data_IF_154838853932
#
_entry.id   IF_154838853932
#
_cell.length_a   1.000
_cell.length_b   1.000
_cell.length_c   1.000
_cell.angle_alpha   90.00
_cell.angle_beta   90.00
_cell.angle_gamma   90.00
#
_symmetry.space_group_name_H-M   'P 1'
#
loop_
_entity.id
_entity.type
_entity.pdbx_description
1 polymer ?
#
# COMPACT_ATOMS: atom_id res chain seq x y z
N UNK A 1 14.05 16.57 -25.69
CA UNK A 1 14.84 17.53 -25.04
C UNK A 1 16.28 17.68 -24.38
N UNK A 2 16.86 19.05 -24.07
CA UNK A 2 17.89 18.31 -23.75
C UNK A 2 17.79 18.65 -22.49
N UNK A 3 17.37 17.99 -21.39
CA UNK A 3 17.16 17.34 -20.13
C UNK A 3 18.51 18.38 -19.18
N UNK A 4 19.45 18.31 -19.71
CA UNK A 4 20.89 18.22 -19.10
C UNK A 4 20.81 19.73 -19.27
N UNK A 5 20.20 20.48 -20.25
CA UNK A 5 20.22 22.78 -19.73
C UNK A 5 19.75 22.58 -18.75
N UNK A 6 18.35 22.04 -18.56
CA UNK A 6 17.24 22.40 -17.83
C UNK A 6 17.63 22.00 -16.56
N UNK A 7 18.46 21.32 -16.34
CA UNK A 7 18.55 20.23 -15.11
C UNK A 7 20.30 21.18 -14.38
N UNK A 8 21.10 21.28 -15.12
CA UNK A 8 21.82 22.88 -15.17
C UNK A 8 21.57 24.08 -14.58
N UNK A 9 19.99 24.50 -14.95
CA UNK A 9 19.22 25.81 -14.57
C UNK A 9 19.15 25.64 -13.17
N UNK A 10 18.53 24.25 -12.94
CA UNK A 10 17.56 23.91 -11.56
C UNK A 10 18.83 24.35 -9.98
N UNK A 11 20.55 24.01 -10.57
CA UNK A 11 21.73 24.25 -9.88
C UNK A 11 22.22 25.65 -9.59
N UNK A 12 22.34 26.16 -10.75
CA UNK A 12 22.41 27.57 -11.13
C UNK A 12 21.42 28.49 -10.48
N UNK A 13 20.12 28.44 -10.92
CA UNK A 13 18.63 29.17 -9.97
C UNK A 13 19.23 28.72 -8.58
N UNK A 14 19.47 27.62 -8.15
CA UNK A 14 19.23 27.61 -6.54
C UNK A 14 21.15 28.10 -5.51
N UNK A 15 22.11 27.78 -6.57
CA UNK A 15 22.98 28.43 -6.26
C UNK A 15 23.06 30.03 -6.24
N UNK A 16 22.72 30.46 -7.15
CA UNK A 16 22.01 31.94 -7.19
C UNK A 16 21.14 32.47 -6.32
N UNK A 17 20.36 31.86 -5.77
CA UNK A 17 19.43 32.15 -4.85
C UNK A 17 20.27 32.16 -3.26
N UNK A 18 21.01 31.20 -3.12
CA UNK A 18 21.94 31.33 -1.97
C UNK A 18 22.59 32.25 -2.09
N UNK A 19 23.15 33.27 -3.14
CA UNK A 19 23.57 34.15 -3.03
C UNK A 19 23.41 35.40 -2.67
N UNK A 20 21.82 35.70 -2.92
CA UNK A 20 21.24 36.25 -2.43
C UNK A 20 20.90 36.25 -0.70
N UNK A 21 20.05 34.94 -0.24
CA UNK A 21 19.89 34.51 0.94
C UNK A 21 19.51 33.36 1.01
N UNK A 22 20.01 32.55 1.80
CA UNK A 22 19.86 30.80 2.31
C UNK A 22 18.39 31.16 2.84
N UNK A 23 17.54 29.73 2.27
CA UNK A 23 16.21 30.00 2.51
C UNK A 23 15.98 29.86 4.00
N UNK A 24 16.97 29.20 4.88
CA UNK A 24 16.50 28.97 6.28
C UNK A 24 17.02 30.01 7.10
N UNK A 25 17.85 31.69 6.38
CA UNK A 25 17.83 32.82 6.99
C UNK A 25 17.12 33.39 6.45
N UNK A 26 16.33 33.05 5.28
CA UNK A 26 15.47 34.56 4.74
C UNK A 26 13.96 34.90 5.51
N UNK A 27 14.10 34.23 6.41
CA UNK A 27 13.09 34.51 7.59
C UNK A 27 13.19 35.37 8.28
N UNK A 28 14.18 35.49 8.31
CA UNK A 28 14.72 37.46 9.25
C UNK A 28 15.49 38.41 7.91
N UNK A 29 15.75 38.01 7.30
CA UNK A 29 16.10 38.72 6.23
C UNK A 29 14.74 40.26 5.71
N UNK A 30 15.63 40.74 5.46
CA UNK A 30 14.87 42.54 4.97
C UNK A 30 15.20 42.96 3.27
N UNK A 31 14.81 42.26 2.58
CA UNK A 31 15.90 42.46 1.35
C UNK A 31 15.00 44.16 1.10
N UNK A 32 15.92 45.02 0.11
CA UNK A 32 15.46 45.84 -0.79
C UNK A 32 14.73 44.81 -1.45
N UNK A 33 14.02 46.23 -2.34
CA UNK A 33 13.00 46.14 -3.20
C UNK A 33 13.44 45.09 -4.27
N UNK A 34 14.82 46.04 -4.89
CA UNK A 34 15.49 44.97 -6.41
C UNK A 34 16.14 43.64 -5.53
N UNK A 35 16.12 43.44 -4.32
CA UNK A 35 16.41 42.09 -3.95
C UNK A 35 15.02 41.53 -3.73
N UNK A 36 14.12 41.52 -3.20
CA UNK A 36 13.56 40.85 -3.58
C UNK A 36 12.87 40.25 -4.65
N UNK A 37 12.57 41.75 -5.29
CA UNK A 37 12.14 41.50 -7.08
C UNK A 37 13.07 39.96 -8.13
N UNK A 38 14.40 40.02 -7.37
CA UNK A 38 15.63 39.20 -7.91
C UNK A 38 15.05 37.79 -7.28
N UNK A 39 15.02 37.63 -5.96
CA UNK A 39 14.56 36.85 -5.12
C UNK A 39 13.67 35.63 -5.53
N UNK A 40 12.18 36.18 -4.96
CA UNK A 40 11.43 35.96 -5.68
C UNK A 40 10.26 34.92 -7.20
N UNK A 41 10.81 35.39 -8.30
CA UNK A 41 11.04 34.52 -9.16
C UNK A 41 12.20 33.75 -9.26
N UNK A 42 13.40 33.99 -8.62
CA UNK A 42 14.08 32.82 -8.64
C UNK A 42 13.57 31.57 -7.52
N UNK A 43 12.99 32.15 -6.85
CA UNK A 43 12.59 31.32 -5.50
C UNK A 43 11.37 30.20 -6.55
N UNK A 44 10.62 31.02 -6.91
CA UNK A 44 9.42 30.23 -7.69
C UNK A 44 10.24 29.50 -9.02
N UNK A 45 11.04 29.58 -9.62
CA UNK A 45 11.72 28.65 -10.36
C UNK A 45 12.26 27.48 -10.37
N UNK A 46 13.50 27.68 -8.98
CA UNK A 46 13.57 26.30 -8.32
C UNK A 46 12.78 25.88 -7.66
N UNK A 47 11.62 25.62 -7.22
CA UNK A 47 10.34 25.14 -6.45
C UNK A 47 9.84 24.63 -7.75
N UNK A 48 9.43 25.31 -8.88
CA UNK A 48 8.75 24.07 -9.91
C UNK A 48 9.57 23.53 -10.43
N UNK A 49 10.49 23.65 -10.45
CA UNK A 49 11.85 22.69 -11.22
C UNK A 49 11.56 21.59 -10.20
N UNK A 50 11.84 21.80 -8.55
CA UNK A 50 12.20 20.30 -8.16
C UNK A 50 10.82 19.39 -8.50
N UNK A 51 9.64 19.96 -8.37
CA UNK A 51 8.13 19.37 -8.65
C UNK A 51 8.64 18.80 -9.76
N UNK A 52 9.15 18.98 -10.50
CA UNK A 52 9.14 19.02 -12.17
C UNK A 52 10.07 17.33 -12.44
N UNK A 53 11.28 17.62 -11.54
CA UNK A 53 12.24 16.55 -11.07
C UNK A 53 11.71 15.10 -10.18
N UNK A 54 10.92 15.69 -9.49
CA UNK A 54 10.09 14.69 -8.68
C UNK A 54 8.42 14.13 -9.53
N UNK A 55 8.14 14.72 -10.41
CA UNK A 55 7.35 14.55 -11.12
C UNK A 55 8.00 13.34 -12.01
N UNK A 56 8.81 13.74 -12.51
CA UNK A 56 9.85 12.78 -13.82
C UNK A 56 10.02 11.23 -12.82
N UNK A 57 10.76 11.25 -12.00
CA UNK A 57 10.95 10.99 -11.18
C UNK A 57 10.00 9.66 -10.70
N UNK A 58 8.70 10.32 -10.18
CA UNK A 58 7.52 9.22 -10.17
C UNK A 58 6.93 8.73 -11.14
N UNK A 59 6.92 9.13 -12.35
CA UNK A 59 6.51 9.16 -13.82
C UNK A 59 7.16 7.81 -14.28
N UNK A 60 8.86 8.03 -14.45
CA UNK A 60 9.61 6.96 -14.11
C UNK A 60 8.85 5.50 -13.48
N UNK A 61 7.76 5.16 -12.95
CA UNK A 61 7.38 4.39 -11.88
C UNK A 61 6.67 3.27 -12.65
N UNK A 62 5.68 4.26 -13.26
CA UNK A 62 4.44 4.39 -14.10
C UNK A 62 4.12 3.86 -15.75
N UNK A 63 5.32 3.79 -16.54
CA UNK A 63 5.14 3.52 -18.27
C UNK A 63 6.28 2.30 -18.40
N UNK A 64 5.50 0.94 -18.85
CA UNK A 64 5.87 0.41 -20.01
C UNK A 64 7.17 0.00 -20.40
N UNK A 65 7.78 -1.07 -19.77
CA UNK A 65 9.01 -2.21 -20.42
C UNK A 65 9.87 -1.45 -21.11
N UNK A 66 10.07 -0.06 -21.10
CA UNK A 66 10.88 0.43 -22.36
C UNK A 66 12.06 1.26 -21.52
N UNK A 67 13.37 1.63 -21.98
CA UNK A 67 14.10 1.96 -21.16
C UNK A 67 14.18 3.72 -21.75
N UNK A 68 13.28 4.75 -21.41
CA UNK A 68 13.95 5.91 -21.63
C UNK A 68 13.80 6.91 -20.32
N UNK A 69 14.80 8.16 -20.35
CA UNK A 69 14.43 9.62 -19.58
C UNK A 69 15.07 9.29 -18.23
N UNK A 70 16.66 9.03 -18.01
CA UNK A 70 17.15 9.09 -16.93
C UNK A 70 17.83 10.33 -16.52
N UNK A 71 16.77 10.88 -15.19
CA UNK A 71 17.12 11.87 -14.74
C UNK A 71 18.55 11.47 -13.51
N UNK A 72 19.95 12.28 -14.16
CA UNK A 72 21.38 12.12 -13.45
C UNK A 72 21.08 11.84 -12.08
N UNK A 73 21.76 10.53 -11.66
CA UNK A 73 21.99 10.48 -10.42
C UNK A 73 22.56 11.61 -9.34
N UNK A 74 23.67 12.43 -9.92
CA UNK A 74 24.28 12.93 -9.39
C UNK A 74 23.25 14.38 -9.15
N UNK A 75 22.45 14.53 -10.46
CA UNK A 75 20.87 15.87 -9.91
C UNK A 75 19.90 15.26 -8.93
N UNK A 76 19.83 14.02 -8.47
CA UNK A 76 18.76 13.49 -7.79
C UNK A 76 19.51 13.37 -6.26
N UNK A 77 20.97 13.17 -6.09
CA UNK A 77 21.47 13.51 -5.09
C UNK A 77 21.95 14.60 -4.50
N UNK A 78 21.86 15.42 -5.40
CA UNK A 78 21.64 17.12 -5.09
C UNK A 78 20.88 17.70 -4.94
N UNK A 79 19.38 17.48 -5.22
CA UNK A 79 18.16 17.84 -4.96
C UNK A 79 17.59 17.41 -3.44
N UNK A 80 18.24 15.80 -3.29
CA UNK A 80 17.95 15.62 -2.19
C UNK A 80 18.80 16.06 -0.82
N UNK A 81 20.12 16.13 -1.26
CA UNK A 81 20.74 16.18 -0.30
C UNK A 81 20.91 17.98 0.50
N UNK A 82 20.94 18.48 -0.94
CA UNK A 82 21.30 19.94 -0.89
C UNK A 82 19.70 21.23 -0.97
N UNK A 83 19.06 20.37 -1.84
CA UNK A 83 17.78 21.36 -2.13
C UNK A 83 16.88 21.19 -1.11
N UNK A 84 16.17 19.70 -0.99
CA UNK A 84 14.73 19.08 -0.52
C UNK A 84 15.08 19.44 1.08
N UNK A 85 16.43 19.93 1.90
CA UNK A 85 16.78 20.08 3.03
C UNK A 85 15.46 21.49 3.52
N UNK A 86 15.77 22.08 2.15
CA UNK A 86 15.75 23.68 2.13
C UNK A 86 14.34 24.34 1.56
N UNK A 87 13.51 23.01 1.21
CA UNK A 87 12.20 23.04 0.41
C UNK A 87 11.07 23.77 1.68
N UNK A 88 10.91 23.58 3.04
CA UNK A 88 9.89 24.54 3.48
C UNK A 88 10.55 25.78 4.05
N UNK A 89 11.18 26.07 4.21
CA UNK A 89 12.13 27.55 4.33
C UNK A 89 12.19 28.27 3.26
N UNK A 90 12.42 27.70 2.17
CA UNK A 90 12.49 27.90 0.62
C UNK A 90 10.89 28.56 0.61
N UNK A 91 9.70 28.07 0.86
CA UNK A 91 8.06 28.08 0.46
C UNK A 91 7.74 29.49 1.68
N UNK A 92 7.92 29.14 2.91
CA UNK A 92 7.80 30.13 3.84
C UNK A 92 8.73 31.17 3.61
N UNK A 93 9.55 31.52 3.03
CA UNK A 93 10.10 32.75 2.61
C UNK A 93 9.15 33.52 1.31
N UNK A 94 8.96 32.48 0.67
CA UNK A 94 8.37 33.16 -0.88
C UNK A 94 7.10 33.98 0.03
N UNK A 95 6.10 32.99 0.63
CA UNK A 95 4.79 33.51 1.34
C UNK A 95 4.85 34.70 1.94
N UNK A 96 6.56 35.22 2.67
CA UNK A 96 6.22 36.48 3.17
C UNK A 96 7.10 37.40 2.62
N UNK A 97 7.69 37.25 1.38
CA UNK A 97 8.14 38.44 0.30
C UNK A 97 7.44 38.48 -0.52
N UNK A 98 6.31 37.66 -0.71
CA UNK A 98 5.08 37.74 -1.65
C UNK A 98 3.90 37.34 -0.95
N UNK A 99 3.43 37.75 -0.24
CA UNK A 99 1.89 37.45 -0.01
C UNK A 99 0.65 37.12 -0.46
N UNK A 100 0.53 38.09 -1.72
CA UNK A 100 -0.21 38.21 -2.93
C UNK A 100 -0.21 37.01 -3.56
N UNK A 101 1.01 36.71 -4.14
CA UNK A 101 1.36 35.17 -4.20
C UNK A 101 1.08 34.24 -3.37
N UNK A 102 1.34 34.11 -2.26
CA UNK A 102 1.04 32.79 -1.48
C UNK A 102 -0.37 32.54 -1.30
N UNK A 103 -1.06 33.43 -1.62
CA UNK A 103 -2.69 32.62 -1.67
C UNK A 103 -3.04 31.79 -2.60
N UNK A 104 -2.70 32.40 -3.98
CA UNK A 104 -2.65 31.69 -5.44
C UNK A 104 -1.40 30.42 -5.27
N UNK A 105 -0.44 30.24 -4.15
CA UNK A 105 0.30 29.41 -3.87
C UNK A 105 -0.50 28.27 -3.28
N UNK A 106 -1.05 28.82 -2.05
CA UNK A 106 -1.72 27.19 -1.29
C UNK A 106 -3.32 26.92 -2.14
N UNK A 107 -3.88 27.84 -2.56
CA UNK A 107 -5.05 27.50 -4.11
C UNK A 107 -4.34 26.37 -4.54
N UNK A 108 -3.00 26.62 -4.85
CA UNK A 108 -2.61 25.70 -6.16
C UNK A 108 -1.81 24.58 -5.82
N UNK A 109 -1.12 24.54 -4.19
CA UNK A 109 -0.33 23.63 -3.76
C UNK A 109 -2.02 22.33 -2.89
N UNK A 110 -2.85 23.30 -2.61
CA UNK A 110 -3.87 21.90 -2.71
C UNK A 110 -4.47 21.71 -3.58
N UNK A 111 -4.38 22.27 -5.32
CA UNK A 111 -4.25 21.25 -6.90
C UNK A 111 -3.29 20.20 -6.45
N UNK A 112 -1.97 20.75 -6.41
CA UNK A 112 -1.24 19.88 -6.63
C UNK A 112 -0.80 18.98 -5.71
N UNK A 113 -1.45 19.18 -4.01
CA UNK A 113 -2.01 17.32 -4.19
C UNK A 113 -2.85 16.73 -4.51
N UNK A 114 -2.66 16.90 -5.52
CA UNK A 114 -3.85 16.02 -6.71
C UNK A 114 -2.88 15.29 -7.18
N UNK A 115 -1.57 14.33 -6.49
CA UNK A 115 -0.33 13.53 -7.00
C UNK A 115 -1.47 11.50 -7.02
N UNK A 116 -1.98 11.88 -6.85
CA UNK A 116 -3.00 10.01 -7.08
C UNK A 116 -4.06 10.57 -8.34
N UNK A 117 -3.22 10.15 -9.06
CA UNK A 117 -4.12 10.56 -10.69
C UNK A 117 -5.06 8.79 -11.14
N UNK A 118 -5.13 7.61 -9.64
CA UNK A 118 -6.25 6.65 -9.67
C UNK A 118 -6.96 7.09 -8.72
N UNK A 119 -7.04 7.59 -7.57
CA UNK A 119 -7.70 7.87 -6.56
C UNK A 119 -8.63 8.87 -7.14
N UNK A 120 -8.28 10.00 -8.24
CA UNK A 120 -8.97 11.33 -8.09
C UNK A 120 -9.90 10.43 -9.35
N UNK A 121 -9.64 9.41 -10.22
CA UNK A 121 -10.83 8.19 -10.79
C UNK A 121 -11.70 8.00 -10.02
N UNK A 122 -11.60 7.45 -8.47
CA UNK A 122 -12.69 6.55 -7.77
C UNK A 122 -13.03 8.24 -7.06
N UNK A 123 -13.09 9.61 -7.15
CA UNK A 123 -13.42 10.39 -6.42
C UNK A 123 -14.12 10.76 -7.65
N UNK A 124 -13.84 11.27 -8.96
CA UNK A 124 -14.71 11.55 -10.14
C UNK A 124 -15.77 11.13 -10.24
N UNK A 125 -15.60 9.37 -9.90
CA UNK A 125 -16.69 8.40 -10.41
C UNK A 125 -17.75 8.50 -9.43
N UNK A 126 -17.57 8.95 -8.04
CA UNK A 126 -18.40 8.99 -7.06
C UNK A 126 -19.37 10.27 -7.24
N UNK A 127 -18.55 11.45 -7.69
CA UNK A 127 -19.02 12.92 -7.81
C UNK A 127 -19.84 12.34 -8.97
N UNK A 128 -19.83 11.90 -10.27
CA UNK A 128 -20.60 11.60 -11.58
C UNK A 128 -21.89 10.84 -10.86
N UNK A 129 -21.79 9.77 -10.27
CA UNK A 129 -22.97 9.52 -9.70
C UNK A 129 -23.81 10.08 -8.43
N UNK A 130 -23.41 10.95 -7.85
CA UNK A 130 -24.37 11.89 -7.37
C UNK A 130 -25.17 13.03 -8.49
N UNK A 131 -23.87 13.30 -9.15
CA UNK A 131 -24.83 14.40 -10.04
C UNK A 131 -25.97 13.50 -11.05
N UNK A 132 -25.40 12.28 -11.07
CA UNK A 132 -26.56 11.56 -12.14
C UNK A 132 -27.76 11.14 -11.35
N UNK A 133 -27.75 10.97 -9.89
CA UNK A 133 -28.86 10.66 -8.70
C UNK A 133 -29.59 12.15 -8.51
N UNK A 134 -28.84 13.03 -8.62
CA UNK A 134 -29.57 14.53 -8.46
C UNK A 134 -30.33 14.84 -9.71
N UNK A 135 -29.83 14.53 -10.64
CA UNK A 135 -30.40 14.54 -12.20
C UNK A 135 -31.63 14.28 -12.40
N UNK A 136 -31.87 12.93 -11.66
CA UNK A 136 -32.80 11.72 -11.95
C UNK A 136 -33.50 11.24 -10.40
N UNK A 137 -34.03 12.68 -9.58
CA UNK A 137 -34.73 12.37 -8.39
C UNK A 137 -35.91 11.27 -8.42
N UNK A 138 -36.71 11.13 -9.39
CA UNK A 138 -37.87 10.14 -9.95
C UNK A 138 -37.55 8.64 -10.45
N UNK A 139 -35.81 8.50 -10.31
CA UNK A 139 -35.54 7.35 -10.40
C UNK A 139 -34.31 6.54 -8.91
N UNK A 140 -35.12 5.19 -8.65
CA UNK A 140 -34.95 4.76 -7.21
C UNK A 140 -33.50 4.28 -7.41
N UNK A 141 -32.39 5.26 -7.57
CA UNK A 141 -31.32 4.75 -7.98
C UNK A 141 -30.49 4.88 -5.69
N UNK A 142 -31.00 5.62 -5.11
CA UNK A 142 -30.87 5.45 -3.81
C UNK A 142 -30.54 3.99 -3.15
N UNK A 143 -31.66 3.06 -3.97
CA UNK A 143 -31.52 1.48 -2.99
C UNK A 143 -30.70 0.81 -3.70
N UNK A 144 -29.70 1.75 -4.13
CA UNK A 144 -28.18 0.06 -5.18
C UNK A 144 -27.38 1.46 -5.25
N UNK A 145 -27.34 2.77 -6.01
CA UNK A 145 -26.02 3.28 -5.65
C UNK A 145 -25.92 3.93 -4.68
N UNK A 146 -24.94 4.44 -3.47
CA UNK A 146 -24.67 4.36 -2.42
C UNK A 146 -23.00 4.96 -2.37
N UNK A 147 -22.97 6.50 -3.25
CA UNK A 147 -21.74 7.25 -3.20
C UNK A 147 -21.23 8.06 -1.54
N UNK A 148 -22.14 7.87 -0.91
CA UNK A 148 -21.88 8.55 0.70
C UNK A 148 -20.83 6.81 1.02
N UNK A 149 -21.24 6.19 1.14
CA UNK A 149 -20.61 5.03 1.71
C UNK A 149 -19.16 4.85 1.23
N UNK A 150 -18.94 4.97 -0.39
CA UNK A 150 -17.94 5.17 -1.03
C UNK A 150 -16.92 5.82 -0.60
N UNK A 151 -17.86 7.13 -0.22
CA UNK A 151 -16.60 8.19 -0.26
C UNK A 151 -16.15 7.40 1.57
N UNK A 152 -16.79 7.43 2.52
CA UNK A 152 -16.41 6.47 3.61
C UNK A 152 -15.71 5.26 3.93
N UNK A 153 -15.46 4.71 2.35
CA UNK A 153 -14.61 3.91 2.74
C UNK A 153 -12.99 4.53 1.84
N UNK A 154 -13.26 5.56 1.37
CA UNK A 154 -11.85 6.30 0.29
C UNK A 154 -11.28 7.25 1.58
N UNK A 155 -12.38 7.60 2.92
CA UNK A 155 -11.88 8.63 3.97
C UNK A 155 -11.63 7.81 5.09
N UNK A 156 -11.55 6.41 4.88
CA UNK A 156 -11.63 5.66 5.95
C UNK A 156 -10.07 5.89 6.66
N UNK A 157 -10.09 6.25 8.24
CA UNK A 157 -8.34 6.04 8.52
C UNK A 157 -8.20 4.53 8.80
N UNK A 158 -9.26 3.84 8.57
CA UNK A 158 -9.22 2.10 8.52
C UNK A 158 -8.84 1.07 7.58
N UNK A 159 -9.16 1.96 6.62
CA UNK A 159 -8.91 1.01 5.08
C UNK A 159 -7.61 1.95 4.58
N UNK A 160 -6.69 1.22 4.16
CA UNK A 160 -5.62 2.15 3.25
C UNK A 160 -5.86 1.93 1.68
N UNK A 161 -7.12 2.58 1.77
CA UNK A 161 -7.38 2.75 0.55
C UNK A 161 -6.58 3.93 -0.54
N UNK A 162 -5.49 3.48 -1.24
CA UNK A 162 -4.39 3.99 -1.71
C UNK A 162 -3.84 3.03 -3.16
N UNK A 163 -4.94 3.91 -4.42
CA UNK A 163 -4.68 2.74 -5.39
C UNK A 163 -3.82 3.37 -6.04
N UNK A 164 -3.05 4.46 -6.03
CA UNK A 164 -2.14 4.99 -6.39
C UNK A 164 -0.72 3.67 -6.07
N UNK A 165 -0.66 3.25 -4.69
CA UNK A 165 0.15 2.38 -4.49
C UNK A 165 -0.28 0.84 -4.42
N UNK A 166 -1.15 0.59 -5.53
CA UNK A 166 -1.37 -0.98 -5.43
C UNK A 166 -0.31 -1.40 -6.35
N UNK A 167 0.09 -0.89 -7.18
CA UNK A 167 1.68 -1.27 -8.51
C UNK A 167 2.68 -2.11 -7.74
N UNK A 168 2.77 -0.95 -6.93
CA UNK A 168 4.05 -1.11 -5.88
C UNK A 168 3.74 -2.57 -5.28
N UNK A 169 2.27 -2.65 -4.03
CA UNK A 169 2.01 -3.68 -3.22
C UNK A 169 1.88 -5.08 -4.16
N UNK A 170 1.95 -4.44 -5.65
CA UNK A 170 1.64 -5.80 -6.27
C UNK A 170 3.14 -6.33 -6.30
N UNK A 171 4.21 -5.41 -6.52
CA UNK A 171 5.31 -5.67 -6.99
C UNK A 171 5.80 -6.36 -5.68
N UNK A 172 5.55 -5.95 -4.46
CA UNK A 172 6.27 -6.22 -3.01
C UNK A 172 5.45 -8.00 -3.39
N UNK A 173 4.79 -8.71 -4.12
CA UNK A 173 4.40 -10.02 -4.12
C UNK A 173 5.02 -11.09 -5.53
N UNK A 174 5.70 -9.90 -6.14
CA UNK A 174 5.79 -10.26 -7.18
C UNK A 174 7.04 -11.43 -6.73
N UNK A 175 8.38 -11.59 -5.47
CA UNK A 175 8.86 -12.93 -5.52
C UNK A 175 8.23 -14.06 -4.44
N UNK A 176 7.13 -13.50 -4.07
CA UNK A 176 5.99 -14.65 -3.38
C UNK A 176 5.26 -15.65 -4.22
N UNK A 177 5.23 -14.97 -5.03
CA UNK A 177 4.12 -16.19 -6.25
C UNK A 177 5.11 -17.47 -7.00
N UNK A 178 4.78 -18.50 -5.60
CA UNK A 178 4.75 -19.95 -6.60
C UNK A 178 5.66 -20.01 -7.13
N UNK A 179 7.04 -20.39 -7.00
CA UNK A 179 8.12 -20.53 -7.93
C UNK A 179 7.94 -21.74 -8.07
N UNK A 180 7.35 -22.74 -7.69
CA UNK A 180 7.13 -24.16 -7.97
C UNK A 180 5.94 -24.24 -9.03
N UNK A 181 6.33 -24.00 -10.07
CA UNK A 181 5.18 -24.98 -11.25
C UNK A 181 3.75 -25.00 -11.01
N UNK A 182 3.48 -23.49 -10.84
CA UNK A 182 2.11 -23.51 -10.93
C UNK A 182 0.57 -24.28 -11.60
N UNK A 183 1.09 -25.40 -11.86
CA UNK A 183 0.53 -26.79 -12.39
C UNK A 183 0.33 -27.79 -11.10
N UNK A 184 0.66 -27.89 -9.99
CA UNK A 184 0.59 -28.77 -9.33
C UNK A 184 -0.85 -28.57 -8.44
N UNK A 185 -1.22 -27.17 -7.85
CA UNK A 185 -1.81 -26.76 -6.61
C UNK A 185 -3.24 -27.28 -7.54
N UNK A 186 -3.97 -27.64 -6.79
CA UNK A 186 -5.72 -28.14 -7.55
C UNK A 186 -6.43 -26.44 -7.55
N UNK A 187 -7.25 -26.31 -8.51
CA UNK A 187 -7.59 -24.75 -8.73
C UNK A 187 -8.54 -24.00 -7.88
N UNK A 188 -9.12 -24.73 -6.82
CA UNK A 188 -9.76 -24.21 -5.93
C UNK A 188 -8.74 -23.57 -4.60
N UNK A 189 -7.64 -24.13 -4.95
CA UNK A 189 -6.47 -23.32 -3.73
C UNK A 189 -6.06 -22.26 -4.39
N UNK A 190 -5.22 -22.23 -5.66
CA UNK A 190 -4.98 -21.07 -6.44
C UNK A 190 -6.01 -20.32 -6.48
N UNK A 191 -7.10 -20.21 -6.97
CA UNK A 191 -7.60 -19.28 -6.44
C UNK A 191 -8.41 -18.35 -5.34
N UNK A 192 -7.76 -19.27 -4.33
CA UNK A 192 -8.21 -18.55 -2.96
C UNK A 192 -6.69 -17.72 -2.30
N UNK A 193 -5.61 -18.25 -3.17
CA UNK A 193 -3.90 -17.64 -3.05
C UNK A 193 -4.36 -16.82 -3.72
N UNK A 194 -5.07 -16.45 -4.96
CA UNK A 194 -5.42 -15.28 -5.66
C UNK A 194 -5.96 -14.32 -4.92
N UNK A 195 -7.05 -14.67 -4.63
CA UNK A 195 -7.80 -13.64 -3.30
C UNK A 195 -7.06 -13.20 -2.13
N UNK A 196 -6.39 -14.28 -1.38
CA UNK A 196 -5.22 -13.04 -0.62
C UNK A 196 -4.55 -12.31 -1.00
N UNK A 197 -4.06 -12.30 -2.41
CA UNK A 197 -3.15 -11.82 -2.88
C UNK A 197 -3.86 -10.85 -3.50
N UNK A 198 -4.98 -10.56 -3.78
CA UNK A 198 -5.55 -9.14 -4.54
C UNK A 198 -5.96 -8.51 -3.04
N UNK A 199 -6.67 -9.10 -1.85
CA UNK A 199 -6.90 -8.36 -0.75
C UNK A 199 -5.58 -7.65 -0.19
N UNK A 200 -4.21 -7.99 -0.05
CA UNK A 200 -3.23 -7.59 0.28
C UNK A 200 -2.87 -6.12 -0.90
N UNK A 201 -3.34 -6.39 -2.09
CA UNK A 201 -2.91 -5.27 -2.65
C UNK A 201 -3.35 -4.02 -2.76
N UNK A 202 -5.21 -4.52 -2.39
CA UNK A 202 -5.62 -3.76 -2.01
C UNK A 202 -5.86 -3.16 -0.70
N UNK A 203 -4.69 -3.32 -0.08
CA UNK A 203 -4.56 -2.52 1.36
C UNK A 203 -5.50 -3.60 2.39
N UNK A 204 -6.10 -4.69 2.47
CA UNK A 204 -6.91 -4.77 2.91
C UNK A 204 -6.31 -6.08 4.27
N UNK A 205 -5.79 -5.33 4.98
CA UNK A 205 -4.41 -6.34 5.87
C UNK A 205 -5.17 -7.17 6.78
N UNK A 206 -6.12 -6.74 6.94
CA UNK A 206 -6.73 -7.55 7.98
C UNK A 206 -7.75 -9.27 7.41
N UNK A 207 -8.21 -8.70 6.31
CA UNK A 207 -8.51 -9.84 5.27
C UNK A 207 -7.47 -10.61 5.04
N UNK A 208 -6.69 -10.13 4.89
CA UNK A 208 -4.87 -11.00 4.13
C UNK A 208 -5.38 -12.24 5.34
N UNK A 209 -4.82 -11.65 6.61
CA UNK A 209 -4.26 -12.32 8.27
C UNK A 209 -5.72 -13.63 8.32
N UNK A 210 -7.14 -12.85 8.16
CA UNK A 210 -8.24 -13.95 8.02
C UNK A 210 -8.58 -15.09 7.02
N UNK A 211 -8.07 -14.42 6.12
CA UNK A 211 -7.68 -15.42 4.81
C UNK A 211 -6.95 -16.43 5.01
N UNK A 212 -5.46 -16.05 5.11
CA UNK A 212 -4.95 -17.08 5.87
C UNK A 212 -4.93 -17.78 6.84
N UNK A 213 -5.62 -17.97 7.57
CA UNK A 213 -5.82 -18.65 8.62
C UNK A 213 -6.98 -19.31 7.90
N UNK A 214 -8.08 -19.36 7.71
CA UNK A 214 -9.05 -19.99 6.38
C UNK A 214 -8.43 -20.62 5.54
N UNK A 215 -7.29 -20.27 4.67
CA UNK A 215 -7.02 -20.85 3.66
C UNK A 215 -5.80 -22.46 4.60
N UNK A 216 -4.99 -22.00 5.08
CA UNK A 216 -4.56 -23.08 6.11
C UNK A 216 -5.28 -24.18 6.64
N UNK A 217 -6.43 -23.72 7.28
CA UNK A 217 -7.52 -24.52 7.88
C UNK A 217 -8.77 -25.17 6.28
N UNK A 218 -8.49 -24.61 5.65
CA UNK A 218 -8.85 -25.75 3.97
C UNK A 218 -8.02 -26.67 3.81
N UNK A 219 -6.70 -26.12 3.64
CA UNK A 219 -5.70 -27.37 2.87
C UNK A 219 -5.17 -28.31 4.15
N UNK A 220 -4.96 -27.81 5.70
CA UNK A 220 -5.25 -28.94 6.44
C UNK A 220 -5.96 -29.84 6.28
N UNK A 221 -7.87 -29.46 6.44
CA UNK A 221 -8.95 -30.50 6.19
C UNK A 221 -8.38 -31.75 4.51
N UNK A 222 -8.22 -31.19 3.63
CA UNK A 222 -7.98 -31.35 2.05
C UNK A 222 -7.29 -32.11 2.30
N UNK A 223 -6.09 -32.08 2.87
CA UNK A 223 -4.82 -32.67 3.07
C UNK A 223 -4.80 -34.04 3.96
N UNK A 224 -5.74 -33.87 5.10
CA UNK A 224 -5.35 -34.59 6.27
C UNK A 224 -5.65 -36.21 5.98
N UNK A 225 -6.23 -36.65 5.59
CA UNK A 225 -6.91 -38.16 5.09
C UNK A 225 -5.58 -38.68 4.49
N UNK A 226 -4.38 -37.97 4.15
CA UNK A 226 -2.75 -38.77 3.14
C UNK A 226 -2.38 -39.11 4.85
N UNK A 227 -2.58 -38.56 6.30
CA UNK A 227 -1.90 -39.28 7.02
C UNK A 227 -2.84 -39.45 7.78
N UNK A 228 -3.89 -39.58 7.40
CA UNK A 228 -4.58 -41.25 8.26
C UNK A 228 -5.33 -40.43 9.38
N UNK A 229 -5.26 -39.57 9.51
CA UNK A 229 -5.78 -38.69 10.85
C UNK A 229 -7.12 -38.10 10.37
N UNK A 230 -7.72 -38.39 11.64
CA UNK A 230 -9.60 -38.42 11.05
C UNK A 230 -9.99 -36.87 11.48
N UNK A 231 -10.54 -35.89 10.97
CA UNK A 231 -11.06 -34.64 11.32
C UNK A 231 -12.20 -34.49 12.54
N UNK A 232 -12.65 -35.60 13.03
CA UNK A 232 -13.78 -35.23 14.16
C UNK A 232 -12.80 -36.28 15.32
N UNK A 233 -12.77 -35.98 16.62
CA UNK A 233 -12.80 -36.62 17.50
C UNK A 233 -13.76 -38.06 17.75
N UNK A 234 -13.45 -39.26 18.03
CA UNK A 234 -14.56 -40.40 18.23
C UNK A 234 -15.40 -40.04 19.04
N UNK A 235 -16.63 -40.61 18.73
CA UNK A 235 -17.67 -40.44 19.68
C UNK A 235 -17.64 -41.14 21.17
N UNK A 236 -17.55 -39.93 22.31
CA UNK A 236 -17.42 -40.47 23.71
C UNK A 236 -18.83 -40.14 24.10
N UNK A 237 -19.38 -41.12 24.47
CA UNK A 237 -20.69 -40.68 25.95
C UNK A 237 -22.03 -40.43 25.01
N UNK A 238 -22.24 -39.15 25.24
CA UNK A 238 -24.08 -39.56 24.55
C UNK A 238 -23.84 -38.59 23.44
N UNK A 239 -22.99 -38.06 23.03
CA UNK A 239 -22.90 -37.15 21.43
C UNK A 239 -22.61 -38.45 20.53
N UNK A 240 -23.51 -38.57 19.69
CA UNK A 240 -23.12 -40.01 18.74
C UNK A 240 -22.78 -39.34 17.18
N UNK A 241 -22.73 -38.04 17.24
CA UNK A 241 -22.02 -37.31 15.63
C UNK A 241 -21.04 -36.91 15.88
N UNK A 242 -19.84 -37.26 17.20
CA UNK A 242 -18.34 -36.43 16.88
C UNK A 242 -17.91 -35.50 16.83
N UNK A 243 -16.94 -34.87 17.72
CA UNK A 243 -16.91 -33.13 17.77
C UNK A 243 -15.54 -32.95 16.56
N UNK A 244 -16.25 -32.11 15.43
CA UNK A 244 -15.00 -31.86 15.02
C UNK A 244 -13.94 -30.83 15.61
N UNK A 245 -12.86 -31.55 14.99
CA UNK A 245 -11.63 -30.99 15.60
C UNK A 245 -11.11 -29.61 15.55
N UNK A 246 -10.28 -28.76 16.17
CA UNK A 246 -10.42 -26.90 15.95
C UNK A 246 -9.13 -27.41 14.96
N UNK A 247 -8.55 -26.15 14.23
CA UNK A 247 -7.36 -26.07 13.63
C UNK A 247 -5.94 -26.28 14.99
N UNK A 248 -6.08 -25.68 16.01
CA UNK A 248 -4.64 -26.28 16.90
C UNK A 248 -4.97 -27.95 16.66
N UNK A 249 -5.77 -28.62 17.14
CA UNK A 249 -5.82 -29.94 17.26
C UNK A 249 -5.09 -30.95 16.27
N UNK A 250 -5.98 -30.11 14.98
CA UNK A 250 -5.20 -30.31 13.55
C UNK A 250 -3.81 -30.10 13.13
N UNK A 251 -3.51 -29.11 14.05
CA UNK A 251 -1.96 -28.96 13.57
C UNK A 251 -0.30 -29.63 14.59
N UNK A 252 -1.74 -30.11 15.86
CA UNK A 252 -1.05 -30.61 16.51
C UNK A 252 -0.84 -32.26 16.06
N UNK A 253 -1.98 -32.66 15.23
CA UNK A 253 -2.26 -34.18 14.86
C UNK A 253 -1.71 -34.06 13.47
N UNK A 254 -1.43 -33.28 12.99
CA UNK A 254 -0.21 -33.25 11.76
C UNK A 254 1.47 -32.55 11.51
N UNK A 255 1.62 -32.30 13.27
CA UNK A 255 3.35 -31.61 13.35
C UNK A 255 4.23 -32.97 13.07
N UNK A 256 4.04 -34.51 14.05
CA UNK A 256 4.46 -35.47 13.43
C UNK A 256 4.71 -35.65 12.03
N UNK A 257 3.69 -35.84 11.31
CA UNK A 257 4.02 -35.89 9.37
C UNK A 257 4.86 -35.28 8.99
N UNK A 258 4.32 -33.68 9.24
CA UNK A 258 5.70 -32.38 8.27
C UNK A 258 5.95 -31.63 9.66
N UNK A 259 6.91 -31.98 9.80
CA UNK A 259 7.53 -31.46 11.23
C UNK A 259 7.93 -29.79 10.83
N UNK A 260 8.43 -30.01 9.50
CA UNK A 260 9.21 -29.15 8.45
C UNK A 260 7.80 -27.38 8.42
N UNK A 261 6.73 -28.00 8.43
CA UNK A 261 5.51 -27.06 8.36
C UNK A 261 4.64 -26.45 9.50
N UNK A 262 5.43 -26.91 10.36
CA UNK A 262 4.72 -27.05 11.81
C UNK A 262 4.60 -25.86 12.33
N UNK A 263 5.96 -24.80 12.40
CA UNK A 263 5.84 -23.66 12.97
C UNK A 263 5.33 -22.47 11.53
N UNK A 264 5.53 -22.83 10.53
CA UNK A 264 4.05 -22.11 9.64
C UNK A 264 3.07 -22.06 9.81
N UNK A 265 1.99 -23.40 9.96
CA UNK A 265 1.19 -23.65 10.71
C UNK A 265 0.28 -22.80 11.68
N UNK A 266 1.58 -22.58 12.67
CA UNK A 266 0.87 -22.28 14.02
C UNK A 266 0.99 -20.56 14.04
N UNK A 267 1.76 -19.85 13.13
CA UNK A 267 2.25 -18.84 12.57
C UNK A 267 0.65 -18.35 12.55
N UNK A 268 0.34 -18.64 10.84
CA UNK A 268 -0.87 -18.74 10.26
C UNK A 268 -1.94 -18.29 11.02
N UNK A 269 -2.44 -19.51 12.12
CA UNK A 269 -3.51 -19.70 13.22
C UNK A 269 -3.39 -18.74 14.33
N UNK A 270 -2.20 -18.34 14.50
CA UNK A 270 -2.10 -16.96 15.59
C UNK A 270 -2.47 -15.95 14.84
N UNK A 271 -2.43 -15.40 13.40
CA UNK A 271 -2.53 -14.56 12.89
C UNK A 271 -3.60 -13.77 12.59
N UNK A 272 -4.72 -15.07 12.50
CA UNK A 272 -6.14 -15.00 12.71
C UNK A 272 -6.78 -14.75 13.78
N UNK A 273 -6.15 -15.52 14.73
CA UNK A 273 -6.58 -15.68 16.19
C UNK A 273 -6.65 -14.27 17.01
N UNK A 274 -5.59 -13.84 16.68
CA UNK A 274 -4.95 -12.65 17.06
C UNK A 274 -6.00 -11.38 16.89
N UNK A 275 -6.48 -11.69 15.51
CA UNK A 275 -7.50 -10.50 14.55
C UNK A 275 -8.97 -11.21 14.73
N UNK A 276 -9.47 -12.16 15.13
CA UNK A 276 -11.08 -12.69 15.78
C UNK A 276 -10.86 -12.68 16.91
N UNK A 277 -10.36 -12.63 18.17
CA UNK A 277 -10.48 -12.51 19.44
C UNK A 277 -9.47 -11.21 20.21
N UNK A 278 -9.51 -10.03 19.39
CA UNK A 278 -8.82 -9.36 19.64
C UNK A 278 -8.38 -8.92 21.42
N UNK A 279 -9.96 -9.14 22.25
CA UNK A 279 -9.88 -8.83 23.29
C UNK A 279 -9.14 -10.16 23.97
N UNK A 280 -9.09 -11.39 23.45
CA UNK A 280 -8.04 -12.28 24.70
C UNK A 280 -6.40 -12.12 24.09
N UNK A 281 -6.45 -11.45 23.16
CA UNK A 281 -5.03 -11.06 22.34
C UNK A 281 -4.14 -9.85 23.07
N UNK A 282 -5.35 -9.01 23.89
CA UNK A 282 -4.91 -7.28 24.53
C UNK A 282 -4.60 -6.46 23.29
N UNK A 283 -5.10 -6.53 21.80
CA UNK A 283 -4.35 -5.63 20.76
C UNK A 283 -5.19 -4.18 20.82
N UNK A 284 -4.38 -3.24 20.27
CA UNK A 284 -5.32 -2.19 20.51
C UNK A 284 -5.73 -2.06 18.81
N UNK A 285 -6.74 -1.34 18.71
CA UNK A 285 -7.20 -0.79 17.82
C UNK A 285 -6.10 -0.03 16.48
N UNK A 286 -5.20 0.64 16.98
CA UNK A 286 -4.25 0.94 15.95
C UNK A 286 -3.57 0.16 15.31
N UNK A 287 -3.06 -0.90 16.47
CA UNK A 287 -1.64 -2.29 16.30
C UNK A 287 -2.81 -2.88 14.95
N UNK A 288 -3.96 -3.01 15.20
CA UNK A 288 -4.89 -3.99 14.59
C UNK A 288 -4.42 -3.63 12.63
N UNK A 289 -4.43 -2.15 12.61
CA UNK A 289 -4.78 -1.47 10.94
C UNK A 289 -3.62 -1.54 10.96
N UNK A 290 -2.36 -1.30 11.61
CA UNK A 290 -0.85 -0.97 11.09
C UNK A 290 -0.08 -2.65 10.81
N UNK A 291 -0.98 -3.51 10.23
CA UNK A 291 -0.42 -4.88 10.08
C UNK A 291 -0.11 -5.17 8.63
N UNK A 292 0.47 -4.21 8.06
CA UNK A 292 1.20 -4.70 6.20
C UNK A 292 2.17 -5.54 6.40
N UNK A 293 2.97 -5.79 7.60
CA UNK A 293 4.07 -6.75 7.55
C UNK A 293 3.89 -7.99 7.77
N UNK A 294 2.86 -7.76 9.02
CA UNK A 294 2.18 -9.72 9.27
C UNK A 294 1.80 -9.88 8.00
N UNK A 295 0.64 -8.96 7.04
CA UNK A 295 0.05 -9.39 6.17
C UNK A 295 0.81 -9.60 5.25
N UNK A 296 2.03 -9.73 4.33
CA UNK A 296 3.17 -9.89 3.45
C UNK A 296 3.42 -11.01 4.25
N UNK A 297 3.94 -11.53 4.87
CA UNK A 297 4.77 -11.92 5.82
C UNK A 297 4.07 -13.86 6.05
N UNK A 298 2.66 -13.29 6.12
CA UNK A 298 1.13 -13.87 6.06
C UNK A 298 1.03 -14.69 5.00
N UNK A 299 1.22 -13.60 3.40
CA UNK A 299 0.48 -14.29 2.34
C UNK A 299 1.90 -15.37 1.53
N UNK A 300 3.35 -14.97 2.35
CA UNK A 300 4.50 -15.67 1.83
C UNK A 300 4.29 -17.61 2.84
N UNK A 301 3.98 -17.26 3.65
CA UNK A 301 3.94 -18.28 4.79
C UNK A 301 2.79 -19.22 4.53
N UNK A 302 1.13 -19.01 4.01
CA UNK A 302 0.43 -19.79 3.46
C UNK A 302 0.85 -20.14 1.95
N UNK A 303 1.97 -19.63 1.28
CA UNK A 303 1.95 -19.92 -0.18
C UNK A 303 3.31 -21.30 0.29
N UNK A 304 3.86 -21.01 0.99
CA UNK A 304 5.17 -21.86 1.71
C UNK A 304 4.28 -23.22 2.36
N UNK A 305 3.04 -23.29 3.24
CA UNK A 305 2.78 -23.85 3.91
C UNK A 305 1.66 -24.67 3.15
N UNK A 306 0.87 -24.32 2.01
CA UNK A 306 -0.05 -24.92 1.34
C UNK A 306 0.89 -25.24 0.41
N UNK A 307 1.56 -25.23 -0.46
CA UNK A 307 2.59 -25.73 -1.51
C UNK A 307 3.31 -27.22 -0.59
N UNK A 308 4.21 -27.10 0.64
CA UNK A 308 4.51 -28.06 1.56
C UNK A 308 3.24 -29.21 1.32
N UNK A 309 2.03 -29.20 2.49
CA UNK A 309 0.99 -29.70 2.21
C UNK A 309 0.21 -30.74 1.35
N UNK A 310 0.47 -30.02 -0.03
CA UNK A 310 0.29 -30.81 -1.17
C UNK A 310 1.16 -31.65 -1.60
N UNK A 311 1.90 -31.18 -2.05
CA UNK A 311 3.30 -31.89 -2.09
C UNK A 311 4.16 -32.72 -1.47
N UNK A 312 3.49 -33.33 -0.18
CA UNK A 312 3.85 -34.26 1.01
C UNK A 312 3.12 -35.39 -0.41
N UNK A 313 4.07 -36.75 -0.20
CA UNK A 313 3.40 -37.90 -0.75
C UNK A 313 3.21 -38.74 0.66
N UNK A 314 1.97 -39.37 0.56
CA UNK A 314 1.88 -40.43 1.27
C UNK A 314 2.95 -41.32 1.68
N UNK A 315 3.69 -41.26 3.04
CA UNK A 315 4.74 -42.59 3.53
C UNK A 315 4.10 -43.71 2.83
N UNK A 316 5.34 -44.61 2.24
CA UNK A 316 4.27 -45.61 1.69
C UNK A 316 4.99 -46.57 2.84
#
# INVERSE_FOLDING_TARGET
MNYHAELALIKQNFEQLLTLCDPNSACDWRPSESQRLAYVPLAERVLRAIDRVRNLERRKLLQEGQPQEYVPHSILFYIRDQVDPRVSALKEALDRLDPDGAFVRQLLDELDHVTCPVNQTFETGIEQVRELIDRNPDRDFDSWLNPDTACEVIDSSLISFDPDSWLDRARELAPIRTHKKDVLLPSHVRLRIEELNRAYVFGCWLSVLALSRAILEYAVLDNIHKFDIAPTWPAVGRDPKGRTKKLADLIEDLTPHVPALSKGMDKLRDYGNDYMHPKKSQMSKETLFQCKSAAKDAVKTVVDVVEGLYLVQKPG
#
